data_IF_102409881327
#
_entry.id   IF_102409881327
#
_cell.length_a   1.000
_cell.length_b   1.000
_cell.length_c   1.000
_cell.angle_alpha   90.00
_cell.angle_beta   90.00
_cell.angle_gamma   90.00
#
_symmetry.space_group_name_H-M   'P 1'
#
loop_
_entity.id
_entity.type
_entity.pdbx_description
1 polymer ?
#
# COMPACT_ATOMS: atom_id res chain seq x y z
N UNK A 1 -23.18 -17.55 -30.76
CA UNK A 1 -22.63 -16.18 -30.13
C UNK A 1 -22.76 -16.42 -28.49
N UNK A 2 -23.00 -17.25 -28.10
CA UNK A 2 -23.05 -17.35 -26.13
C UNK A 2 -21.81 -16.71 -25.98
N UNK A 3 -20.57 -17.26 -26.30
CA UNK A 3 -19.18 -16.70 -26.14
C UNK A 3 -19.11 -14.89 -25.92
N UNK A 4 -19.55 -14.33 -27.24
CA UNK A 4 -18.97 -13.02 -26.96
C UNK A 4 -20.52 -12.22 -25.96
N UNK A 5 -21.54 -12.79 -26.21
CA UNK A 5 -22.22 -12.11 -24.81
C UNK A 5 -21.71 -12.29 -23.34
N UNK A 6 -21.18 -13.22 -23.09
CA UNK A 6 -20.49 -14.09 -21.47
C UNK A 6 -19.22 -13.05 -21.58
N UNK A 7 -18.39 -12.53 -22.69
CA UNK A 7 -17.45 -11.75 -22.36
C UNK A 7 -17.84 -10.03 -22.61
N UNK A 8 -18.83 -9.73 -22.81
CA UNK A 8 -19.15 -8.87 -22.56
C UNK A 8 -19.95 -8.36 -21.52
N UNK A 9 -20.16 -9.35 -20.91
CA UNK A 9 -20.85 -9.10 -19.41
C UNK A 9 -20.11 -9.59 -18.50
N UNK A 10 -18.94 -9.54 -18.49
CA UNK A 10 -17.75 -10.03 -17.71
C UNK A 10 -17.36 -8.70 -17.41
N UNK A 11 -17.69 -8.50 -15.43
CA UNK A 11 -17.24 -7.72 -15.17
C UNK A 11 -15.90 -7.91 -14.04
N UNK A 12 -15.42 -8.85 -14.41
CA UNK A 12 -14.20 -9.22 -13.51
C UNK A 12 -13.00 -8.18 -14.08
N UNK A 13 -13.01 -7.13 -14.86
CA UNK A 13 -11.68 -6.77 -14.68
C UNK A 13 -11.89 -5.09 -14.39
N UNK A 14 -13.51 -4.77 -14.16
CA UNK A 14 -13.80 -3.54 -13.25
C UNK A 14 -13.83 -4.11 -11.84
N UNK A 15 -13.86 -5.03 -11.94
CA UNK A 15 -13.85 -5.24 -9.86
C UNK A 15 -12.56 -5.22 -9.25
N UNK A 16 -11.49 -5.74 -10.63
CA UNK A 16 -10.04 -5.76 -10.21
C UNK A 16 -9.51 -4.35 -10.05
N UNK A 17 -10.19 -3.29 -10.98
CA UNK A 17 -9.69 -1.91 -10.76
C UNK A 17 -10.33 -1.39 -9.23
N UNK A 18 -11.49 -1.51 -8.86
CA UNK A 18 -12.05 -1.12 -7.72
C UNK A 18 -11.13 -1.50 -6.42
N UNK A 19 -10.65 -3.12 -6.08
CA UNK A 19 -10.23 -3.69 -4.94
C UNK A 19 -8.33 -3.36 -5.52
N UNK A 20 -8.24 -2.80 -6.80
CA UNK A 20 -6.60 -1.87 -6.97
C UNK A 20 -6.51 -1.06 -6.52
N UNK A 21 -7.39 -0.10 -6.67
CA UNK A 21 -7.64 1.83 -6.51
C UNK A 21 -7.72 1.25 -4.49
N UNK A 22 -8.45 0.47 -3.66
CA UNK A 22 -8.73 0.23 -2.34
C UNK A 22 -7.24 -0.36 -1.85
N UNK A 23 -6.34 -1.34 -2.64
CA UNK A 23 -5.57 -1.77 -2.24
C UNK A 23 -4.11 -0.59 -2.01
N UNK A 24 -4.33 0.25 -2.96
CA UNK A 24 -3.66 1.40 -3.33
C UNK A 24 -3.38 2.78 -2.53
N UNK A 25 -4.73 2.74 -1.86
CA UNK A 25 -4.71 3.60 -0.84
C UNK A 25 -4.92 3.02 0.69
N UNK A 26 -4.82 1.65 0.60
CA UNK A 26 -3.86 1.09 2.10
C UNK A 26 -2.81 1.06 1.64
N UNK A 27 -1.91 1.12 0.44
CA UNK A 27 -0.18 0.95 0.47
C UNK A 27 0.09 2.40 1.37
N UNK A 28 -0.42 3.55 0.40
CA UNK A 28 0.12 5.26 0.84
C UNK A 28 -0.10 5.35 2.06
N UNK A 29 -1.39 4.79 2.72
CA UNK A 29 -1.38 4.72 4.22
C UNK A 29 -0.39 4.34 5.11
N UNK A 30 -0.49 3.35 4.72
CA UNK A 30 1.14 2.23 5.51
C UNK A 30 2.67 3.02 4.68
N UNK A 31 3.05 3.34 4.04
CA UNK A 31 3.75 3.57 3.48
C UNK A 31 4.30 5.16 4.28
N UNK A 32 3.44 6.10 4.72
CA UNK A 32 3.50 7.27 5.23
C UNK A 32 3.54 7.19 6.87
N UNK A 33 3.08 5.93 7.16
CA UNK A 33 3.39 5.88 8.70
C UNK A 33 4.69 4.98 9.24
N UNK A 34 4.78 4.00 7.81
CA UNK A 34 6.47 3.25 7.99
C UNK A 34 7.87 4.59 7.89
N UNK A 35 7.28 5.29 7.20
CA UNK A 35 8.16 6.45 7.21
C UNK A 35 8.92 7.35 8.65
N UNK A 36 7.40 7.82 8.70
CA UNK A 36 7.84 8.43 10.35
C UNK A 36 8.56 7.95 11.51
N UNK A 37 7.57 6.40 11.37
CA UNK A 37 8.35 4.97 12.13
C UNK A 37 9.84 4.99 12.15
N UNK A 38 10.33 4.72 10.87
CA UNK A 38 11.75 4.85 10.63
C UNK A 38 12.32 6.04 11.36
N UNK A 39 12.08 7.16 10.71
CA UNK A 39 12.85 8.53 11.15
C UNK A 39 12.84 8.52 12.71
N UNK A 40 12.06 8.22 13.48
CA UNK A 40 11.60 8.29 14.99
C UNK A 40 12.73 6.96 15.89
N UNK A 41 13.08 5.52 14.84
CA UNK A 41 13.52 4.76 15.46
C UNK A 41 15.14 5.71 15.06
N UNK A 42 15.31 5.69 14.01
CA UNK A 42 16.35 6.07 13.41
C UNK A 42 17.14 7.49 14.83
N UNK A 43 16.33 8.75 15.13
CA UNK A 43 16.64 9.39 16.05
C UNK A 43 16.85 8.72 17.73
N UNK A 44 16.11 7.72 17.95
CA UNK A 44 16.23 6.91 19.01
C UNK A 44 17.76 6.09 19.32
N UNK A 45 17.69 5.53 18.18
CA UNK A 45 19.36 5.01 18.12
C UNK A 45 20.24 5.84 17.62
N UNK A 46 20.37 6.97 17.20
CA UNK A 46 21.04 7.99 17.18
C UNK A 46 21.80 8.31 18.26
N UNK A 47 20.38 8.81 19.61
CA UNK A 47 20.40 9.45 20.26
C UNK A 47 21.50 8.54 21.70
N UNK A 48 20.87 7.15 21.82
CA UNK A 48 21.81 5.85 22.55
C UNK A 48 23.25 5.66 21.83
N UNK A 49 23.15 6.15 20.62
CA UNK A 49 24.87 6.03 19.99
C UNK A 49 25.75 7.25 20.33
N UNK A 50 25.29 8.51 20.68
CA UNK A 50 25.92 9.60 20.98
C UNK A 50 25.88 9.43 22.69
N UNK A 51 24.90 8.84 23.18
CA UNK A 51 25.34 8.75 24.86
C UNK A 51 26.09 7.89 25.38
N UNK A 52 26.68 6.69 23.83
CA UNK A 52 27.27 5.50 24.33
C UNK A 52 28.89 6.02 23.74
N UNK A 53 29.10 7.22 23.23
CA UNK A 53 30.30 7.83 23.13
C UNK A 53 30.93 8.39 23.97
#
# INVERSE_FOLDING_TARGET
>A
MQTIRRFLADETGATAIEYGLIAAGIALAIIAVVNNLGSSLKLKFGSISTSLK
#
